data_IF_335779893027
#
_entry.id   IF_335779893027
#
_cell.length_a   1.000
_cell.length_b   1.000
_cell.length_c   1.000
_cell.angle_alpha   90.00
_cell.angle_beta   90.00
_cell.angle_gamma   90.00
#
_symmetry.space_group_name_H-M   'P 1'
#
loop_
_entity.id
_entity.type
_entity.pdbx_description
1 polymer ?
#
# COMPACT_ATOMS: atom_id res chain seq x y z
N UNK A 1 -66.23 24.94 34.46
CA UNK A 1 -67.89 24.90 34.64
C UNK A 1 -67.68 25.98 33.56
N UNK A 2 -68.76 26.28 33.15
CA UNK A 2 -69.29 27.29 32.34
C UNK A 2 -69.27 28.52 32.54
N UNK A 3 -68.82 29.35 31.23
CA UNK A 3 -70.74 29.57 30.14
C UNK A 3 -70.00 30.49 28.80
N UNK A 4 -70.66 30.09 28.27
CA UNK A 4 -71.18 31.10 27.15
C UNK A 4 -71.31 32.45 27.34
N UNK A 5 -71.06 33.61 26.68
CA UNK A 5 -71.74 34.93 25.91
C UNK A 5 -70.81 35.43 24.99
N UNK A 6 -71.31 35.59 23.63
CA UNK A 6 -71.84 36.11 23.31
C UNK A 6 -72.77 37.61 23.15
N UNK A 7 -72.17 38.71 21.86
CA UNK A 7 -72.58 39.76 21.53
C UNK A 7 -72.60 40.18 20.75
N UNK A 8 -73.00 40.75 18.89
CA UNK A 8 -72.50 41.77 18.34
C UNK A 8 -73.00 43.03 18.55
N UNK A 9 -72.82 43.91 17.87
CA UNK A 9 -72.16 44.23 16.37
C UNK A 9 -71.19 45.21 16.55
N UNK A 10 -70.78 45.99 15.37
CA UNK A 10 -71.84 46.43 14.14
C UNK A 10 -70.78 46.54 13.10
N UNK A 11 -70.73 48.22 12.31
CA UNK A 11 -70.09 48.53 11.04
C UNK A 11 -69.35 49.50 10.77
N UNK A 12 -68.82 50.33 10.13
CA UNK A 12 -68.75 51.70 9.53
C UNK A 12 -67.71 51.31 8.31
N UNK A 13 -67.87 51.37 7.26
CA UNK A 13 -66.90 52.68 6.42
C UNK A 13 -65.28 51.16 6.00
N UNK A 14 -65.15 51.36 5.37
CA UNK A 14 -64.51 51.16 4.45
C UNK A 14 -62.89 52.88 3.69
N UNK A 15 -62.26 51.61 3.58
CA UNK A 15 -61.38 52.01 2.48
C UNK A 15 -60.26 51.88 2.12
N UNK A 16 -60.46 51.58 0.36
CA UNK A 16 -59.82 50.68 0.21
C UNK A 16 -58.60 51.54 -0.79
N UNK A 17 -57.71 50.77 -0.90
CA UNK A 17 -56.47 51.11 -1.61
C UNK A 17 -55.83 49.68 -2.30
N UNK A 18 -55.82 50.04 -3.37
CA UNK A 18 -55.33 48.74 -4.47
C UNK A 18 -54.12 48.01 -3.64
N UNK A 19 -54.37 46.92 -4.24
CA UNK A 19 -52.97 45.97 -3.94
C UNK A 19 -52.06 46.22 -4.93
N UNK A 20 -50.73 46.22 -4.65
CA UNK A 20 -49.63 46.58 -5.90
C UNK A 20 -48.99 45.34 -5.67
N UNK A 21 -49.52 44.46 -7.07
CA UNK A 21 -48.84 43.07 -6.75
C UNK A 21 -47.52 43.42 -7.15
N UNK A 22 -46.68 42.84 -5.64
CA UNK A 22 -45.16 43.02 -5.54
C UNK A 22 -44.95 41.49 -6.55
N UNK A 23 -44.20 41.13 -7.69
CA UNK A 23 -43.98 39.64 -7.97
C UNK A 23 -42.34 40.14 -7.85
N UNK A 24 -42.58 39.21 -6.51
CA UNK A 24 -40.80 38.78 -6.35
C UNK A 24 -40.47 37.53 -7.47
N UNK A 25 -39.63 38.20 -7.74
CA UNK A 25 -37.99 37.22 -8.30
C UNK A 25 -37.90 36.13 -7.42
N UNK A 26 -38.04 35.10 -6.76
CA UNK A 26 -37.14 33.98 -6.68
C UNK A 26 -36.01 33.82 -7.71
N UNK A 27 -35.12 34.34 -7.58
CA UNK A 27 -34.03 34.43 -8.30
C UNK A 27 -33.00 33.09 -7.28
N UNK A 28 -33.33 31.76 -7.65
CA UNK A 28 -32.50 31.26 -7.09
C UNK A 28 -30.93 31.22 -7.43
N UNK A 29 -30.52 31.42 -5.50
CA UNK A 29 -28.89 31.17 -5.40
C UNK A 29 -28.90 29.87 -6.27
N UNK A 30 -28.32 29.79 -7.16
CA UNK A 30 -27.34 28.85 -7.70
C UNK A 30 -26.10 28.41 -7.25
N UNK A 31 -26.47 27.38 -6.02
CA UNK A 31 -25.26 27.02 -4.95
C UNK A 31 -24.30 26.70 -6.23
N UNK A 32 -22.81 27.44 -6.06
CA UNK A 32 -21.82 27.04 -7.02
C UNK A 32 -21.40 25.18 -6.68
N UNK A 33 -21.82 24.55 -7.92
CA UNK A 33 -21.21 23.13 -8.03
C UNK A 33 -19.81 23.27 -7.27
N UNK A 34 -19.25 22.62 -6.62
CA UNK A 34 -17.86 22.63 -5.91
C UNK A 34 -17.36 21.69 -7.24
N UNK A 35 -16.29 22.87 -7.96
CA UNK A 35 -15.17 22.15 -8.88
C UNK A 35 -14.61 21.07 -8.17
N UNK A 36 -14.88 19.92 -8.65
CA UNK A 36 -13.95 19.22 -8.26
C UNK A 36 -13.26 18.87 -9.14
N UNK A 37 -11.92 19.35 -8.30
CA UNK A 37 -10.78 19.14 -8.92
C UNK A 37 -10.15 17.69 -9.44
N UNK A 38 -9.49 17.01 -10.22
CA UNK A 38 -9.68 15.96 -10.87
C UNK A 38 -7.91 15.22 -9.36
N UNK A 39 -8.33 14.51 -8.81
CA UNK A 39 -7.45 13.42 -7.81
C UNK A 39 -6.36 13.35 -8.46
N UNK A 40 -5.57 13.93 -7.94
CA UNK A 40 -3.90 13.78 -8.64
C UNK A 40 -3.75 12.46 -9.01
N UNK A 41 -2.82 12.33 -10.21
CA UNK A 41 -2.53 10.59 -10.63
C UNK A 41 -2.01 9.60 -9.47
N UNK A 42 -1.60 8.28 -9.87
CA UNK A 42 -1.29 7.62 -9.12
C UNK A 42 0.07 7.05 -9.64
N UNK A 43 1.19 7.40 -8.63
CA UNK A 43 2.61 7.16 -9.55
C UNK A 43 3.05 5.49 -9.12
N UNK A 44 3.85 5.34 -10.19
CA UNK A 44 4.14 4.28 -10.34
C UNK A 44 6.07 4.19 -10.71
N UNK A 45 7.08 3.80 -9.92
CA UNK A 45 8.27 3.63 -9.54
C UNK A 45 8.95 2.13 -9.51
N UNK A 46 9.56 2.19 -10.27
CA UNK A 46 10.33 0.69 -10.53
C UNK A 46 11.60 1.47 -9.21
N UNK A 47 11.93 0.80 -8.28
CA UNK A 47 12.75 0.39 -7.72
C UNK A 47 14.00 -0.32 -7.18
N UNK A 48 13.47 -1.52 -8.29
CA UNK A 48 14.70 -2.74 -8.17
C UNK A 48 13.76 -3.30 -9.37
N UNK A 49 15.30 -3.51 -9.97
CA UNK A 49 14.98 -5.06 -11.12
C UNK A 49 16.62 -5.66 -11.38
N UNK A 50 16.26 -6.96 -10.66
CA UNK A 50 17.58 -7.54 -10.86
C UNK A 50 17.28 -9.18 -11.27
N UNK A 51 18.52 -9.72 -11.85
CA UNK A 51 18.46 -11.33 -11.79
C UNK A 51 19.14 -11.67 -10.13
N UNK A 52 17.76 -12.64 -9.63
CA UNK A 52 18.26 -13.57 -8.47
C UNK A 52 18.38 -15.16 -9.06
N UNK A 53 19.05 -15.26 -9.93
CA UNK A 53 19.45 -16.50 -10.25
C UNK A 53 18.01 -17.55 -10.95
N UNK A 54 18.68 -19.03 -10.63
CA UNK A 54 17.40 -19.94 -11.64
C UNK A 54 16.44 -20.59 -10.23
N UNK A 55 15.17 -20.84 -10.78
CA UNK A 55 14.43 -20.94 -9.67
C UNK A 55 14.42 -23.11 -9.44
N UNK A 56 14.29 -23.43 -8.24
CA UNK A 56 14.69 -24.65 -8.08
C UNK A 56 13.31 -26.05 -8.66
N UNK A 57 13.51 -26.91 -8.47
CA UNK A 57 12.39 -27.74 -9.58
C UNK A 57 11.31 -27.86 -8.87
N UNK A 58 10.86 -27.32 -7.45
CA UNK A 58 9.96 -27.78 -6.51
C UNK A 58 8.72 -26.13 -6.43
N UNK A 59 9.43 -25.20 -7.61
CA UNK A 59 9.15 -23.65 -7.24
C UNK A 59 9.47 -23.16 -6.06
N UNK A 60 9.09 -21.53 -6.06
CA UNK A 60 9.48 -20.97 -4.74
C UNK A 60 8.21 -20.69 -4.23
N UNK A 61 8.32 -21.16 -2.65
CA UNK A 61 7.44 -20.33 -1.90
C UNK A 61 8.44 -18.73 -1.81
N UNK A 62 7.99 -17.71 -1.02
CA UNK A 62 8.16 -16.36 -0.56
C UNK A 62 7.95 -15.81 0.76
N UNK A 63 8.34 -15.30 1.17
CA UNK A 63 8.24 -14.38 2.48
C UNK A 63 9.21 -13.63 3.18
N UNK A 64 8.57 -12.88 3.74
CA UNK A 64 8.50 -11.37 3.85
C UNK A 64 8.86 -11.53 5.53
N UNK A 65 10.29 -10.69 5.94
CA UNK A 65 9.90 -10.55 7.80
C UNK A 65 10.25 -8.39 7.50
N UNK A 66 9.95 -7.88 8.50
CA UNK A 66 10.43 -6.67 8.64
C UNK A 66 11.34 -6.38 9.48
N UNK A 67 12.55 -5.80 9.86
CA UNK A 67 13.49 -5.57 10.71
C UNK A 67 13.50 -4.00 10.69
N UNK A 68 12.96 -3.76 12.39
CA UNK A 68 13.63 -2.44 12.72
C UNK A 68 13.81 -2.02 13.53
N UNK A 69 14.47 -0.85 13.94
CA UNK A 69 15.91 -0.87 14.98
C UNK A 69 15.17 0.81 15.65
N UNK A 70 15.87 0.84 16.66
CA UNK A 70 14.77 1.83 17.88
C UNK A 70 16.19 3.17 17.36
N UNK A 71 15.61 4.06 18.10
CA UNK A 71 16.69 5.35 18.03
C UNK A 71 18.09 5.62 17.76
N UNK A 72 18.31 4.48 18.92
CA UNK A 72 20.18 4.28 18.33
C UNK A 72 20.75 3.01 18.71
N UNK A 73 20.05 2.20 17.79
CA UNK A 73 19.83 0.66 18.06
C UNK A 73 21.05 0.56 16.46
N UNK A 74 22.06 -0.22 16.91
CA UNK A 74 23.33 -0.56 15.79
C UNK A 74 23.40 -1.85 15.89
N UNK A 75 22.73 -2.27 15.04
CA UNK A 75 22.91 -4.17 14.96
C UNK A 75 24.01 -4.19 13.82
N UNK A 76 25.07 -5.18 14.13
CA UNK A 76 26.34 -5.83 13.66
C UNK A 76 26.11 -7.42 13.31
N UNK A 77 25.48 -7.93 11.88
CA UNK A 77 25.29 -9.91 12.44
C UNK A 77 26.52 -9.73 10.45
N UNK A 78 27.17 -10.95 11.12
CA UNK A 78 27.93 -11.46 10.24
C UNK A 78 27.44 -12.88 9.54
N UNK A 79 26.69 -13.34 8.32
CA UNK A 79 25.84 -13.96 8.09
C UNK A 79 26.45 -14.84 6.64
N UNK A 80 26.17 -16.42 6.70
CA UNK A 80 26.29 -16.88 5.35
C UNK A 80 25.14 -18.14 5.39
N UNK A 81 24.52 -18.00 4.06
CA UNK A 81 23.20 -18.38 4.35
C UNK A 81 23.13 -19.37 3.13
N UNK A 82 22.61 -20.83 2.51
CA UNK A 82 22.32 -21.65 1.64
C UNK A 82 21.16 -20.95 0.57
N UNK A 83 20.38 -19.88 0.55
CA UNK A 83 19.65 -19.23 -0.17
C UNK A 83 20.09 -17.90 -0.54
N UNK A 84 19.79 -16.80 -1.33
CA UNK A 84 20.12 -15.09 -1.43
C UNK A 84 18.74 -14.87 -0.61
N UNK A 85 18.91 -13.54 -0.13
CA UNK A 85 18.27 -12.82 0.53
C UNK A 85 17.75 -11.15 -0.53
N UNK A 86 16.65 -10.74 -0.69
CA UNK A 86 17.09 -9.64 -1.24
C UNK A 86 16.43 -8.53 -0.05
N UNK A 87 16.96 -7.25 0.20
CA UNK A 87 16.80 -6.00 1.15
C UNK A 87 15.93 -4.77 0.48
N UNK A 88 14.80 -4.65 0.90
CA UNK A 88 14.73 -3.23 0.74
C UNK A 88 14.36 -2.19 1.56
N UNK A 89 14.84 -1.11 1.57
CA UNK A 89 14.53 -0.30 2.84
C UNK A 89 13.36 0.73 2.18
N UNK A 90 12.45 0.51 3.68
CA UNK A 90 11.64 1.20 4.07
C UNK A 90 11.66 2.76 4.16
N UNK A 91 12.62 2.97 5.48
CA UNK A 91 12.85 4.18 5.75
C UNK A 91 13.84 4.18 6.68
N UNK A 92 14.76 5.64 6.92
CA UNK A 92 16.26 4.82 7.02
C UNK A 92 17.35 4.59 6.45
N UNK A 93 18.64 3.29 6.75
CA UNK A 93 19.41 2.92 5.71
C UNK A 93 19.54 1.44 6.36
N UNK A 94 20.48 0.65 5.78
CA UNK A 94 21.22 -0.45 5.95
C UNK A 94 22.29 -0.67 5.22
N UNK A 95 23.49 -1.00 5.80
CA UNK A 95 25.08 -1.22 5.23
C UNK A 95 24.79 -2.81 5.07
N UNK A 96 25.29 -3.16 3.57
CA UNK A 96 25.66 -4.39 3.47
C UNK A 96 27.21 -4.35 3.33
N UNK A 97 27.59 -5.56 4.19
CA UNK A 97 29.23 -5.45 3.89
C UNK A 97 29.74 -7.09 3.26
N UNK A 98 30.23 -6.81 2.03
CA UNK A 98 30.95 -8.31 1.38
C UNK A 98 32.64 -8.46 1.27
N UNK A 99 33.31 -9.33 1.14
CA UNK A 99 34.63 -9.28 0.87
C UNK A 99 35.08 -8.39 -0.50
N UNK A 100 34.01 -7.91 -1.13
CA UNK A 100 34.19 -6.98 -2.15
C UNK A 100 33.94 -5.09 -1.82
N UNK A 101 33.73 -4.92 -0.72
CA UNK A 101 33.60 -3.80 -0.07
C UNK A 101 32.13 -3.35 1.01
N UNK A 102 31.50 -2.32 1.22
CA UNK A 102 30.79 -2.00 1.82
C UNK A 102 29.53 -1.19 0.33
N UNK A 103 28.23 -1.61 0.72
CA UNK A 103 27.39 -0.79 0.34
C UNK A 103 25.73 -0.76 0.94
N UNK A 104 26.15 1.06 1.43
CA UNK A 104 24.84 1.38 2.06
C UNK A 104 23.54 1.66 1.23
N UNK A 105 22.56 0.97 1.69
CA UNK A 105 21.39 1.33 0.97
C UNK A 105 20.42 2.45 1.69
N UNK A 106 19.83 3.57 1.23
CA UNK A 106 18.69 4.44 1.73
C UNK A 106 17.51 3.83 1.56
N UNK A 107 16.48 4.70 1.63
CA UNK A 107 15.17 4.71 1.70
C UNK A 107 14.77 4.40 0.29
N UNK A 108 13.79 3.30 -0.03
CA UNK A 108 13.62 3.01 -1.53
C UNK A 108 14.60 2.49 -2.22
N UNK A 109 15.62 1.97 -2.03
CA UNK A 109 16.90 0.92 -2.32
C UNK A 109 16.79 -0.25 -2.01
N UNK A 110 16.86 -1.26 -2.89
CA UNK A 110 17.33 -2.55 -2.39
C UNK A 110 18.56 -3.24 -2.90
N UNK A 111 18.86 -3.89 -2.92
CA UNK A 111 20.02 -5.46 -2.69
C UNK A 111 19.62 -6.91 -2.61
N UNK A 112 20.21 -7.43 -3.90
CA UNK A 112 20.35 -8.93 -3.34
C UNK A 112 21.60 -9.07 -3.16
N UNK A 113 21.76 -9.93 -1.72
CA UNK A 113 23.17 -10.85 -1.40
C UNK A 113 22.82 -12.57 -2.06
N UNK A 114 23.52 -12.69 -2.72
CA UNK A 114 23.75 -14.25 -3.30
C UNK A 114 23.65 -14.99 -2.07
N UNK A 115 23.15 -16.27 -2.96
CA UNK A 115 22.90 -17.26 -2.02
C UNK A 115 24.53 -18.08 -1.56
N UNK A 116 25.09 -18.21 -0.49
CA UNK A 116 26.72 -18.96 -0.08
C UNK A 116 27.36 -17.54 -0.12
N UNK A 117 27.31 -15.89 -0.27
CA UNK A 117 28.01 -14.84 -0.08
C UNK A 117 28.13 -15.14 1.24
N UNK A 118 29.54 -14.68 1.44
CA UNK A 118 30.06 -14.26 3.39
C UNK A 118 29.27 -12.77 3.35
N UNK A 119 28.78 -12.55 3.80
CA UNK A 119 28.35 -10.80 4.30
C UNK A 119 28.12 -10.52 5.40
N UNK A 120 28.06 -9.24 6.05
CA UNK A 120 27.66 -8.40 6.87
C UNK A 120 26.45 -7.51 6.60
N UNK A 121 25.54 -7.68 7.37
CA UNK A 121 24.61 -6.50 7.78
C UNK A 121 24.55 -5.77 8.87
N UNK A 122 24.84 -4.15 8.25
CA UNK A 122 24.40 -3.15 9.59
C UNK A 122 23.74 -2.27 9.40
N UNK A 123 22.21 -2.38 9.80
CA UNK A 123 21.27 -1.72 10.27
C UNK A 123 21.43 -0.47 11.45
N UNK A 124 21.34 0.76 10.37
CA UNK A 124 21.43 1.99 11.28
C UNK A 124 20.04 1.98 11.83
N UNK A 125 20.35 3.28 12.61
CA UNK A 125 19.00 3.56 13.83
C UNK A 125 18.14 4.41 12.78
N UNK A 126 16.70 3.92 13.57
CA UNK A 126 15.32 4.46 12.68
C UNK A 126 15.33 3.58 11.63
N UNK A 127 15.94 2.66 11.04
CA UNK A 127 15.29 2.26 10.14
C UNK A 127 14.44 1.29 9.66
N UNK A 128 14.05 0.74 8.78
CA UNK A 128 13.11 -0.19 9.03
C UNK A 128 13.08 -1.10 7.58
N UNK A 129 13.44 -2.00 7.51
CA UNK A 129 13.68 -2.65 6.02
C UNK A 129 12.89 -4.48 6.16
N UNK A 130 12.80 -4.28 4.98
CA UNK A 130 11.91 -5.23 4.36
C UNK A 130 13.19 -6.39 3.99
N UNK A 131 12.75 -7.90 4.30
CA UNK A 131 13.60 -8.50 4.20
C UNK A 131 12.97 -9.86 3.03
N UNK A 132 13.17 -10.67 2.45
CA UNK A 132 12.44 -11.85 1.47
C UNK A 132 13.13 -12.41 1.02
N UNK A 133 13.02 -13.86 0.75
CA UNK A 133 13.81 -14.67 0.08
C UNK A 133 12.86 -15.63 -0.59
N UNK A 134 12.90 -15.92 -2.18
CA UNK A 134 12.02 -17.00 -2.23
C UNK A 134 13.21 -18.47 -1.73
N UNK A 135 12.25 -19.24 -1.93
CA UNK A 135 12.69 -20.56 -0.57
C UNK A 135 12.04 -22.21 -1.31
N UNK A 136 12.65 -23.07 -1.17
CA UNK A 136 12.23 -24.51 -1.73
C UNK A 136 11.48 -24.91 -0.40
N UNK A 137 12.16 -24.26 0.65
CA UNK A 137 11.47 -24.64 1.83
C UNK A 137 10.94 -24.15 2.45
N UNK A 138 10.01 -24.23 3.65
CA UNK A 138 9.50 -23.68 4.34
C UNK A 138 9.98 -22.34 5.53
N UNK A 139 9.75 -20.96 5.23
CA UNK A 139 10.07 -20.00 6.12
C UNK A 139 10.20 -20.27 8.09
N UNK A 140 11.46 -21.48 8.10
CA UNK A 140 11.54 -21.52 9.40
C UNK A 140 11.98 -20.00 9.78
N UNK A 141 12.85 -19.95 11.27
CA UNK A 141 12.76 -18.72 12.24
C UNK A 141 13.72 -17.45 11.27
N UNK A 142 13.57 -16.52 11.40
CA UNK A 142 14.02 -15.62 10.86
C UNK A 142 15.58 -15.55 11.79
N UNK A 143 16.56 -14.87 11.60
CA UNK A 143 17.62 -15.00 12.19
C UNK A 143 17.25 -13.70 13.20
N UNK A 144 16.49 -12.57 12.58
CA UNK A 144 16.47 -11.62 13.23
C UNK A 144 15.27 -11.01 12.14
N UNK A 145 13.66 -10.36 13.05
CA UNK A 145 12.86 -9.48 12.28
C UNK A 145 11.27 -10.24 12.23
N UNK A 146 10.51 -9.35 12.96
CA UNK A 146 9.39 -10.10 12.21
C UNK A 146 8.28 -10.41 10.99
N UNK A 147 8.38 -12.10 11.23
CA UNK A 147 7.48 -12.21 10.50
C UNK A 147 6.39 -11.64 9.81
N UNK A 148 6.29 -11.00 8.71
CA UNK A 148 4.85 -10.59 8.03
C UNK A 148 4.04 -11.39 7.58
N UNK A 149 4.95 -12.46 6.52
CA UNK A 149 4.13 -13.30 5.54
C UNK A 149 5.19 -14.46 5.25
N UNK A 150 4.16 -15.55 4.87
CA UNK A 150 4.90 -17.07 4.16
C UNK A 150 3.90 -17.39 3.16
N UNK A 151 4.38 -17.56 1.83
CA UNK A 151 3.19 -18.01 1.06
C UNK A 151 2.61 -19.94 1.23
N UNK A 152 1.62 -19.74 1.25
CA UNK A 152 1.22 -21.52 1.60
C UNK A 152 1.75 -22.17 -0.26
N UNK A 153 1.28 -21.42 -0.94
CA UNK A 153 1.77 -21.84 -2.58
C UNK A 153 2.81 -21.80 -2.69
N UNK A 154 3.58 -22.45 -3.55
CA UNK A 154 4.86 -22.03 -4.50
C UNK A 154 4.53 -21.65 -5.63
N UNK A 155 4.77 -20.69 -6.24
CA UNK A 155 4.35 -19.63 -7.24
C UNK A 155 4.89 -20.71 -8.50
N UNK A 156 4.49 -20.47 -9.76
CA UNK A 156 4.28 -21.52 -10.54
C UNK A 156 5.61 -21.28 -11.79
N UNK A 157 6.22 -21.84 -11.21
CA UNK A 157 8.11 -21.71 -11.82
C UNK A 157 7.94 -22.64 -12.91
N UNK A 158 9.13 -22.32 -13.91
CA UNK A 158 9.57 -23.28 -14.77
C UNK A 158 11.04 -23.73 -14.63
N UNK A 159 11.56 -24.77 -14.08
CA UNK A 159 12.93 -25.33 -13.42
C UNK A 159 13.52 -24.74 -14.63
N UNK A 160 14.71 -24.24 -14.02
CA UNK A 160 16.06 -23.62 -14.53
C UNK A 160 15.83 -22.63 -15.35
N UNK A 161 14.37 -22.25 -15.76
CA UNK A 161 14.88 -20.51 -15.92
C UNK A 161 15.22 -19.65 -15.09
N UNK A 162 16.13 -18.40 -15.62
CA UNK A 162 16.55 -17.47 -15.29
C UNK A 162 15.37 -16.48 -14.84
N UNK A 163 15.52 -16.40 -13.24
CA UNK A 163 14.27 -15.18 -12.67
C UNK A 163 14.82 -14.15 -12.12
N UNK A 164 14.50 -13.10 -12.09
CA UNK A 164 14.43 -11.94 -11.87
C UNK A 164 13.43 -11.58 -10.72
N UNK A 165 13.93 -10.40 -9.78
CA UNK A 165 12.74 -9.68 -8.93
C UNK A 165 12.96 -8.36 -9.41
N UNK A 166 11.58 -7.94 -9.19
CA UNK A 166 10.99 -6.28 -9.61
C UNK A 166 10.17 -5.89 -8.53
N UNK A 167 10.80 -4.50 -7.97
CA UNK A 167 10.22 -4.44 -6.83
C UNK A 167 9.29 -2.97 -7.54
N UNK A 168 8.40 -2.80 -7.29
CA UNK A 168 7.51 -1.35 -7.87
C UNK A 168 6.91 -0.68 -6.71
N UNK A 169 7.43 0.47 -6.52
CA UNK A 169 6.55 1.38 -5.19
C UNK A 169 5.45 2.15 -6.11
N UNK A 170 4.60 2.42 -5.35
CA UNK A 170 3.34 2.70 -6.22
C UNK A 170 2.97 3.55 -4.75
N UNK A 171 1.66 4.57 -5.49
CA UNK A 171 1.31 5.95 -4.79
C UNK A 171 0.22 6.35 -5.58
N UNK A 172 -1.38 5.77 -4.39
CA UNK A 172 -2.47 6.15 -5.21
C UNK A 172 -3.18 7.09 -4.49
N UNK A 173 -3.87 8.24 -5.18
CA UNK A 173 -4.77 9.21 -4.50
C UNK A 173 -5.61 8.95 -4.03
N UNK A 174 -6.53 9.98 -3.33
CA UNK A 174 -7.87 9.10 -2.44
C UNK A 174 -9.00 9.71 -4.13
N UNK A 175 -9.96 8.72 -3.85
CA UNK A 175 -10.63 8.94 -5.33
C UNK A 175 -10.32 8.75 -6.67
N UNK A 176 -8.96 8.08 -6.77
CA UNK A 176 -8.47 7.50 -7.89
C UNK A 176 -8.85 6.11 -8.72
N UNK A 177 -8.93 6.27 -10.10
CA UNK A 177 -9.54 4.82 -10.34
C UNK A 177 -8.32 3.54 -9.68
N UNK A 178 -8.95 2.34 -10.08
CA UNK A 178 -8.41 0.88 -9.16
C UNK A 178 -7.26 0.99 -10.21
N UNK A 179 -6.09 0.55 -10.21
CA UNK A 179 -5.32 -0.11 -10.63
C UNK A 179 -4.83 -1.52 -10.71
N UNK A 180 -5.08 -2.19 -12.04
CA UNK A 180 -4.87 -3.36 -12.30
C UNK A 180 -2.93 -3.52 -12.21
N UNK A 181 -3.00 -4.73 -11.56
CA UNK A 181 -1.61 -4.82 -11.22
C UNK A 181 -1.12 -6.42 -11.33
N UNK A 182 0.00 -6.73 -11.73
CA UNK A 182 0.74 -8.04 -11.95
C UNK A 182 1.91 -7.93 -10.91
N UNK A 183 1.69 -8.84 -9.76
CA UNK A 183 3.34 -9.61 -9.02
C UNK A 183 2.61 -10.29 -7.62
N UNK A 184 3.56 -10.97 -7.16
CA UNK A 184 3.06 -12.29 -6.44
C UNK A 184 3.02 -11.49 -4.74
N UNK A 185 3.14 -10.24 -4.51
CA UNK A 185 2.65 -10.00 -3.19
C UNK A 185 3.00 -8.79 -3.20
N UNK A 186 2.64 -7.83 -2.12
CA UNK A 186 2.65 -6.31 -1.41
C UNK A 186 3.12 -5.91 -0.16
N UNK A 187 3.30 -5.04 -0.09
CA UNK A 187 3.15 -4.36 1.15
C UNK A 187 2.83 -3.14 1.84
N UNK A 188 2.34 -2.43 2.54
CA UNK A 188 1.38 -1.28 2.78
C UNK A 188 2.64 -0.49 3.68
N UNK A 189 3.11 0.53 2.90
CA UNK A 189 4.22 1.01 3.71
C UNK A 189 3.26 2.67 4.49
N UNK A 190 2.26 3.15 4.17
CA UNK A 190 1.66 4.38 4.40
C UNK A 190 -0.26 4.37 3.88
N UNK A 191 -1.21 4.62 4.77
CA UNK A 191 -2.60 4.59 4.02
C UNK A 191 -3.16 3.06 4.16
N UNK A 192 -4.32 2.84 3.58
CA UNK A 192 -5.06 1.69 3.44
C UNK A 192 -5.29 1.42 2.23
N UNK A 193 -5.15 -0.56 1.58
CA UNK A 193 -4.77 -0.29 0.44
C UNK A 193 -6.42 -1.13 0.19
N UNK A 194 -6.64 -1.28 -0.43
CA UNK A 194 -8.34 -2.58 -1.28
C UNK A 194 -7.49 -3.14 -2.14
N UNK A 195 -7.92 -4.26 -2.39
CA UNK A 195 -6.83 -5.13 -3.11
C UNK A 195 -8.38 -6.04 -3.57
N UNK A 196 -8.44 -6.10 -4.67
CA UNK A 196 -9.63 -7.38 -5.81
C UNK A 196 -9.09 -8.37 -6.38
N UNK A 197 -9.61 -9.08 -6.65
CA UNK A 197 -9.34 -10.55 -6.80
C UNK A 197 -10.24 -11.17 -7.33
N UNK A 198 -10.84 -11.03 -8.77
CA UNK A 198 -12.48 -11.10 -9.59
C UNK A 198 -12.82 -10.53 -8.39
N UNK A 199 -13.77 -11.43 -7.73
CA UNK A 199 -14.88 -11.37 -6.37
C UNK A 199 -14.19 -10.84 -5.32
N UNK A 200 -13.45 -11.75 -5.41
CA UNK A 200 -12.98 -11.29 -3.58
C UNK A 200 -12.16 -9.29 -3.39
N UNK A 201 -12.76 -9.07 -2.36
CA UNK A 201 -12.11 -7.82 -2.14
C UNK A 201 -11.01 -7.98 -0.62
N UNK A 202 -10.55 -7.53 -0.53
CA UNK A 202 -9.44 -7.13 1.02
C UNK A 202 -9.52 -6.27 1.07
N UNK A 203 -8.83 -5.93 2.44
CA UNK A 203 -8.16 -4.62 2.79
C UNK A 203 -6.87 -4.86 3.35
N UNK A 204 -5.62 -4.52 2.85
CA UNK A 204 -4.78 -4.29 3.88
C UNK A 204 -4.21 -3.16 4.14
N UNK A 205 -3.56 -3.31 5.41
CA UNK A 205 -2.96 -2.21 6.10
C UNK A 205 -1.51 -2.43 6.46
N UNK A 206 -0.99 -0.85 6.96
CA UNK A 206 0.17 -0.35 7.06
C UNK A 206 1.01 -1.55 7.64
N UNK A 207 1.85 -1.82 7.58
CA UNK A 207 2.97 -2.78 8.17
C UNK A 207 2.66 -4.69 7.97
N UNK A 208 1.44 -4.48 6.79
CA UNK A 208 1.23 -6.08 6.56
C UNK A 208 2.20 -6.46 5.09
N UNK A 209 2.26 -7.22 5.06
CA UNK A 209 2.68 -7.88 3.84
C UNK A 209 1.74 -8.86 3.49
N UNK A 210 1.80 -9.02 2.30
CA UNK A 210 0.14 -9.65 1.57
C UNK A 210 0.41 -10.38 -0.15
N UNK A 211 -0.06 -11.82 0.14
CA UNK A 211 0.06 -12.17 -0.94
C UNK A 211 -1.00 -11.96 -1.95
N UNK A 212 -0.54 -12.12 -3.21
CA UNK A 212 -1.60 -11.92 -4.43
C UNK A 212 -1.70 -13.37 -5.51
N UNK A 213 -3.15 -13.46 -5.53
CA UNK A 213 -3.10 -14.99 -6.29
C UNK A 213 -2.92 -14.52 -7.83
N UNK A 214 -1.88 -15.67 -8.14
CA UNK A 214 -1.27 -15.78 -9.42
C UNK A 214 -2.97 -15.99 -10.44
N UNK A 215 -3.02 -15.80 -11.63
CA UNK A 215 -3.90 -15.97 -12.50
C UNK A 215 -5.05 -15.63 -13.26
N UNK A 216 -5.17 -14.49 -11.74
CA UNK A 216 -6.53 -13.92 -12.15
C UNK A 216 -6.24 -12.45 -11.91
N UNK A 217 -6.96 -11.52 -12.60
CA UNK A 217 -6.92 -9.91 -12.85
C UNK A 217 -6.92 -9.48 -11.19
N UNK A 218 -6.04 -8.72 -10.68
CA UNK A 218 -5.65 -7.92 -9.84
C UNK A 218 -6.11 -6.53 -10.02
N UNK A 219 -6.66 -5.84 -9.08
CA UNK A 219 -7.32 -4.25 -8.91
C UNK A 219 -6.87 -3.80 -7.47
N UNK A 220 -5.92 -2.61 -7.72
CA UNK A 220 -5.75 -2.04 -5.92
C UNK A 220 -6.22 -1.03 -6.10
N UNK A 221 -6.72 -0.45 -5.14
CA UNK A 221 -7.32 1.08 -4.78
C UNK A 221 -7.56 1.47 -3.69
N UNK A 222 -7.41 2.96 -3.62
CA UNK A 222 -7.63 3.75 -2.36
C UNK A 222 -8.92 3.74 -1.63
N UNK A 223 -9.67 2.93 -0.95
CA UNK A 223 -10.59 3.12 -0.67
C UNK A 223 -10.77 4.44 0.52
N UNK A 224 -9.43 5.11 1.14
CA UNK A 224 -10.21 6.23 1.73
C UNK A 224 -9.55 7.82 1.73
N UNK A 225 -9.06 8.39 3.06
CA UNK A 225 -9.12 9.76 2.21
C UNK A 225 -7.41 10.46 2.52
N UNK A 226 -6.63 9.55 2.73
CA UNK A 226 -5.45 9.99 2.20
C UNK A 226 -4.49 9.15 1.08
N UNK A 227 -3.40 10.11 0.41
CA UNK A 227 -2.40 8.72 -0.65
C UNK A 227 -2.15 7.56 0.29
N UNK A 228 -2.38 5.96 -0.29
CA UNK A 228 -1.86 5.07 -0.20
C UNK A 228 -0.90 4.67 -0.43
N UNK A 229 0.82 4.11 -0.13
CA UNK A 229 1.91 4.02 -0.69
C UNK A 229 2.31 2.79 0.02
N UNK A 230 2.57 1.50 -1.15
CA UNK A 230 3.02 0.27 -0.97
C UNK A 230 4.18 0.18 -1.90
N UNK A 231 4.40 -1.33 -1.81
CA UNK A 231 5.36 -1.77 -2.95
C UNK A 231 4.32 -3.19 -2.98
N UNK A 232 4.61 -3.26 -4.58
CA UNK A 232 4.67 -4.67 -5.33
C UNK A 232 5.43 -5.31 -5.34
N UNK A 233 5.77 -6.24 -5.59
CA UNK A 233 6.94 -7.11 -5.63
C UNK A 233 6.59 -8.66 -6.50
N UNK A 234 7.19 -8.81 -7.93
CA UNK A 234 6.88 -9.17 -9.16
C UNK A 234 8.33 -10.30 -9.08
N UNK A 235 8.45 -11.72 -9.48
CA UNK A 235 9.01 -12.56 -9.49
C UNK A 235 8.97 -13.52 -10.67
N UNK A 236 9.95 -13.44 -11.81
CA UNK A 236 9.44 -13.44 -13.23
C UNK A 236 10.68 -14.24 -13.63
#
# INVERSE_FOLDING_TARGET
>A
MLEQSSSRPSKWRILVPVAILAVILLQGCASPTPTLTPPPPSVVATKFDASYGSAPAAGWKWGVAEITTGAEERIEETNNHGFAWIFYVIRGSTEIGTADGKKVLAAGEAAIVPARQAHSHRFLPQSQVLVFRPADRPFGEFHRGAKLYESNTALPLTPGQAYKVRIKQLTISPGSAGMTVDANFGYVMEGTLTVRAGDAVSTQQVGKAFGLPSNVTQVVSNGGTTPVRFILVDLH
#
